data_IF_193075224551
#
_entry.id   IF_193075224551
#
_cell.length_a   1.000
_cell.length_b   1.000
_cell.length_c   1.000
_cell.angle_alpha   90.00
_cell.angle_beta   90.00
_cell.angle_gamma   90.00
#
_symmetry.space_group_name_H-M   'P 1'
#
loop_
_entity.id
_entity.type
_entity.pdbx_description
1 polymer ?
#
# COMPACT_ATOMS: atom_id res chain seq x y z
N UNK A 1 -1.32 -5.62 -2.55
CA UNK A 1 -2.85 -5.61 -3.01
C UNK A 1 -2.65 -5.77 -4.42
N UNK A 2 -3.68 -6.24 -4.60
CA UNK A 2 -4.12 -7.26 -5.86
C UNK A 2 -5.53 -6.92 -6.89
N UNK A 3 -5.38 -6.68 -7.91
CA UNK A 3 -6.58 -6.58 -9.12
C UNK A 3 -7.59 -7.31 -8.19
N UNK A 4 -8.52 -6.46 -7.78
CA UNK A 4 -9.70 -7.12 -7.07
C UNK A 4 -10.60 -8.07 -7.73
N UNK A 5 -10.70 -8.14 -9.64
CA UNK A 5 -11.25 -9.26 -10.44
C UNK A 5 -10.23 -10.24 -10.19
N UNK A 6 -9.02 -10.50 -9.87
CA UNK A 6 -8.59 -11.67 -9.92
C UNK A 6 -8.10 -12.29 -8.19
N UNK A 7 -8.96 -11.72 -7.31
CA UNK A 7 -8.52 -11.73 -5.84
C UNK A 7 -8.03 -13.64 -5.44
N UNK A 8 -8.88 -13.71 -6.26
CA UNK A 8 -9.32 -15.20 -5.28
C UNK A 8 -8.15 -16.21 -6.16
N UNK A 9 -7.19 -15.58 -6.95
CA UNK A 9 -6.21 -16.19 -7.74
C UNK A 9 -4.74 -16.20 -6.51
N UNK A 10 -4.98 -15.41 -5.67
CA UNK A 10 -4.28 -15.14 -4.46
C UNK A 10 -4.53 -16.50 -3.39
N UNK A 11 -3.52 -17.02 -3.33
CA UNK A 11 -3.85 -18.43 -2.49
C UNK A 11 -3.13 -18.36 -1.09
N UNK A 12 -2.42 -17.33 -0.47
CA UNK A 12 -1.12 -17.06 0.12
C UNK A 12 -0.64 -17.81 0.76
N UNK A 13 -0.92 -18.19 2.36
CA UNK A 13 0.10 -19.73 2.86
C UNK A 13 0.20 -21.31 2.22
N UNK A 14 -0.98 -21.42 1.31
CA UNK A 14 -1.59 -22.83 0.70
C UNK A 14 -0.87 -22.82 -0.68
N UNK A 15 0.11 -21.79 -0.74
CA UNK A 15 0.80 -21.71 -2.46
C UNK A 15 2.31 -21.42 -1.92
N UNK A 16 2.76 -20.84 -3.34
CA UNK A 16 4.14 -19.92 -3.07
C UNK A 16 3.77 -18.22 -3.16
N UNK A 17 2.95 -17.98 -3.06
CA UNK A 17 2.48 -16.54 -3.35
C UNK A 17 3.00 -15.83 -1.88
N UNK A 18 2.60 -16.40 -0.40
CA UNK A 18 3.03 -16.10 0.94
C UNK A 18 4.59 -15.87 0.87
N UNK A 19 5.22 -16.88 0.24
CA UNK A 19 6.62 -16.85 0.49
C UNK A 19 7.24 -15.89 -0.55
N UNK A 20 6.76 -15.92 -1.56
CA UNK A 20 7.54 -14.62 -2.58
C UNK A 20 7.10 -13.27 -1.80
N UNK A 21 5.84 -13.10 -1.70
CA UNK A 21 5.28 -11.28 -0.90
C UNK A 21 6.35 -11.78 0.12
N UNK A 22 7.07 -12.60 0.87
CA UNK A 22 7.89 -12.56 2.55
C UNK A 22 9.19 -12.70 1.57
N UNK A 23 9.80 -12.68 0.61
CA UNK A 23 11.07 -12.24 0.14
C UNK A 23 11.21 -11.17 -0.24
N UNK A 24 10.50 -10.19 -0.03
CA UNK A 24 10.08 -8.74 -1.05
C UNK A 24 10.89 -7.92 1.03
N UNK A 25 11.78 -7.61 0.94
CA UNK A 25 12.08 -6.98 2.38
C UNK A 25 12.41 -5.30 2.66
N UNK A 26 11.67 -5.07 3.38
CA UNK A 26 11.99 -3.56 3.41
C UNK A 26 11.32 -2.17 2.85
N UNK A 27 10.84 -3.01 1.31
CA UNK A 27 10.36 -2.53 0.62
C UNK A 27 9.32 -2.55 -0.64
N UNK A 28 9.22 -1.17 -1.03
CA UNK A 28 8.16 -1.89 -2.41
C UNK A 28 8.01 -2.70 -3.58
N UNK A 29 8.01 -4.08 -3.87
CA UNK A 29 7.88 -4.76 -4.74
C UNK A 29 6.78 -5.04 -5.41
N UNK A 30 7.04 -5.11 -6.85
CA UNK A 30 6.09 -5.96 -8.20
C UNK A 30 6.17 -6.78 -8.03
N UNK A 31 5.36 -8.24 -7.79
CA UNK A 31 5.28 -9.70 -8.58
C UNK A 31 4.27 -9.90 -10.04
N UNK A 32 4.85 -9.95 -10.55
CA UNK A 32 4.25 -9.70 -12.14
C UNK A 32 3.50 -11.64 -11.80
N UNK A 33 2.22 -11.26 -12.45
CA UNK A 33 0.93 -12.56 -12.14
C UNK A 33 0.62 -12.53 -13.81
N UNK A 34 0.17 -13.41 -13.99
CA UNK A 34 -0.74 -13.51 -15.76
C UNK A 34 -2.13 -13.10 -15.63
N UNK A 35 -2.35 -12.52 -14.49
CA UNK A 35 -4.07 -12.18 -14.30
C UNK A 35 -3.91 -10.46 -13.45
N UNK A 36 -2.37 -10.30 -13.88
CA UNK A 36 -2.49 -8.62 -12.96
C UNK A 36 -1.47 -8.81 -11.97
N UNK A 37 -0.30 -7.83 -11.79
CA UNK A 37 0.76 -7.20 -11.44
C UNK A 37 0.16 -7.50 -10.06
N UNK A 38 0.80 -7.77 -8.60
CA UNK A 38 0.65 -7.68 -7.27
C UNK A 38 2.04 -6.47 -6.78
N UNK A 39 0.91 -5.99 -5.86
CA UNK A 39 2.27 -4.54 -5.06
C UNK A 39 2.11 -5.05 -3.97
N UNK A 40 3.25 -5.23 -3.69
CA UNK A 40 3.68 -5.57 -2.21
C UNK A 40 3.92 -4.43 -1.27
N UNK A 41 3.28 -4.04 -0.34
CA UNK A 41 3.58 -2.76 0.45
C UNK A 41 4.98 -3.03 1.46
N UNK A 42 5.63 -3.64 1.81
CA UNK A 42 6.41 -3.89 2.39
C UNK A 42 6.19 -5.58 3.10
N UNK A 43 6.99 -5.91 4.10
CA UNK A 43 7.00 -7.01 5.12
C UNK A 43 6.66 -6.92 6.62
N UNK A 44 7.11 -5.59 7.34
CA UNK A 44 6.51 -5.41 8.43
C UNK A 44 4.45 -5.29 8.69
N UNK A 45 4.16 -5.59 9.28
CA UNK A 45 2.98 -5.66 9.81
C UNK A 45 2.34 -4.51 10.14
N UNK A 46 2.02 -3.54 9.14
CA UNK A 46 1.68 -2.29 9.49
C UNK A 46 0.06 -2.14 9.23
N UNK A 47 -0.70 -1.27 10.15
CA UNK A 47 -2.08 -1.08 9.81
C UNK A 47 -2.27 -0.16 8.37
N UNK A 48 -2.83 -0.64 7.46
CA UNK A 48 -3.15 -0.03 6.34
C UNK A 48 -4.63 0.84 6.10
N UNK A 49 -4.08 1.86 5.38
CA UNK A 49 -5.68 2.56 5.59
C UNK A 49 -5.77 3.56 4.05
N UNK A 50 -6.65 4.04 3.56
CA UNK A 50 -7.03 4.51 2.18
C UNK A 50 -7.15 6.26 2.24
N UNK A 51 -6.41 7.12 2.06
CA UNK A 51 -6.67 8.32 2.71
C UNK A 51 -6.43 9.09 1.48
N UNK A 52 -7.75 10.07 1.04
CA UNK A 52 -8.16 10.72 -0.32
C UNK A 52 -7.21 12.10 0.16
N UNK A 53 -6.69 12.38 -0.57
CA UNK A 53 -6.01 13.68 -0.42
C UNK A 53 -6.51 14.45 -2.04
N UNK A 54 -6.47 15.76 -1.59
CA UNK A 54 -6.93 17.07 -3.16
C UNK A 54 -5.75 16.58 -4.57
N UNK A 55 -4.98 16.26 -4.48
CA UNK A 55 -3.94 15.48 -5.25
C UNK A 55 -4.32 13.96 -6.00
N UNK A 56 -4.70 13.26 -4.47
CA UNK A 56 -5.20 12.18 -5.77
C UNK A 56 -5.17 11.11 -4.25
N UNK A 57 -6.09 9.70 -4.32
CA UNK A 57 -5.89 8.72 -3.34
C UNK A 57 -4.46 8.28 -2.95
N UNK A 58 -4.45 8.15 -2.01
CA UNK A 58 -2.91 7.57 -1.74
C UNK A 58 -3.33 6.01 -0.32
N UNK A 59 -2.35 5.57 -0.45
CA UNK A 59 -2.35 4.10 1.13
C UNK A 59 -1.37 4.85 2.11
N UNK A 60 -1.04 4.96 3.36
CA UNK A 60 -0.87 5.05 4.46
C UNK A 60 -0.76 3.88 5.34
N UNK A 61 0.46 3.66 5.82
CA UNK A 61 0.92 2.60 6.61
C UNK A 61 1.41 3.44 8.51
N UNK A 62 1.10 2.77 8.83
CA UNK A 62 0.73 3.76 10.22
C UNK A 62 2.12 2.81 11.35
N UNK A 63 3.19 3.73 11.48
CA UNK A 63 4.34 3.45 12.56
C UNK A 63 3.74 3.15 14.20
N UNK A 64 3.50 4.43 14.17
CA UNK A 64 2.55 4.83 15.30
C UNK A 64 2.18 6.08 15.23
N UNK A 65 0.81 6.42 16.62
CA UNK A 65 0.23 7.43 16.45
C UNK A 65 -0.65 7.70 18.03
N UNK A 66 -0.74 8.49 18.51
CA UNK A 66 -1.89 8.34 19.76
C UNK A 66 -3.26 7.99 19.22
N UNK A 67 -3.62 8.17 18.18
CA UNK A 67 -4.81 8.06 17.33
C UNK A 67 -5.31 8.03 16.24
N UNK A 68 -6.20 7.41 15.52
CA UNK A 68 -6.21 7.58 13.61
C UNK A 68 -6.46 8.70 13.54
N UNK A 69 -7.44 9.79 14.08
CA UNK A 69 -7.91 11.35 13.78
C UNK A 69 -6.59 12.25 13.51
N UNK A 70 -5.39 12.14 14.32
CA UNK A 70 -4.39 13.03 14.28
C UNK A 70 -3.33 12.27 13.38
N UNK A 71 -2.94 10.55 13.09
CA UNK A 71 -2.55 10.55 12.08
C UNK A 71 -3.48 10.77 10.56
N UNK A 72 -4.23 10.77 10.19
CA UNK A 72 -5.52 11.32 9.22
C UNK A 72 -4.83 12.77 8.98
N UNK A 73 -4.83 13.64 10.41
CA UNK A 73 -4.48 15.08 10.26
C UNK A 73 -3.34 15.14 9.46
N UNK A 74 -2.11 14.84 10.26
CA UNK A 74 -0.92 14.50 9.90
C UNK A 74 -0.17 13.84 8.20
N UNK A 75 -1.19 13.36 8.05
CA UNK A 75 -1.11 12.59 6.46
C UNK A 75 -2.01 13.42 5.37
N UNK A 76 -3.17 14.30 5.92
CA UNK A 76 -3.73 15.62 4.86
C UNK A 76 -2.87 16.81 5.23
N UNK A 77 -2.24 17.18 5.92
CA UNK A 77 -1.55 18.68 6.40
C UNK A 77 -0.20 18.74 5.46
N UNK A 78 0.71 17.45 6.03
CA UNK A 78 2.06 17.07 4.98
C UNK A 78 1.76 17.57 3.55
N UNK A 79 2.87 18.23 2.55
CA UNK A 79 3.35 18.88 1.79
C UNK A 79 4.31 17.34 1.27
N UNK A 80 3.83 16.73 0.69
CA UNK A 80 5.00 15.67 0.30
C UNK A 80 5.43 16.16 -1.01
N UNK A 81 5.05 17.19 -1.74
CA UNK A 81 6.15 17.96 -2.60
C UNK A 81 7.29 18.41 -2.18
N UNK A 82 7.52 18.46 -1.21
CA UNK A 82 8.56 18.94 -0.16
C UNK A 82 9.60 17.94 0.37
N UNK A 83 8.62 16.99 0.42
CA UNK A 83 9.72 15.56 0.49
C UNK A 83 10.16 15.10 -0.45
N UNK A 84 11.65 14.26 0.08
CA UNK A 84 12.38 13.26 -0.82
C UNK A 84 11.29 11.76 -0.22
N UNK A 85 11.36 11.49 -1.62
CA UNK A 85 10.82 9.78 -1.80
C UNK A 85 11.96 8.73 -0.87
N UNK A 86 11.50 8.01 -0.08
CA UNK A 86 12.69 7.32 0.51
C UNK A 86 12.38 6.15 -0.37
N UNK A 87 11.61 5.71 -1.12
CA UNK A 87 11.50 4.56 -2.59
C UNK A 87 10.87 5.19 -3.46
N UNK A 88 10.97 4.57 -4.89
CA UNK A 88 10.08 4.68 -6.16
C UNK A 88 10.32 3.32 -6.78
N UNK A 89 8.75 3.39 -7.21
CA UNK A 89 8.86 2.03 -7.73
C UNK A 89 8.01 2.28 -8.87
N UNK A 90 8.05 1.63 -10.15
CA UNK A 90 7.06 1.43 -11.09
C UNK A 90 6.38 0.38 -11.26
N UNK A 91 4.64 0.82 -11.12
CA UNK A 91 3.72 -0.11 -11.30
C UNK A 91 2.56 0.33 -12.27
N UNK A 92 2.57 -1.02 -13.30
CA UNK A 92 1.33 -1.10 -13.72
C UNK A 92 -0.38 -1.10 -13.06
N UNK A 93 -0.98 0.06 -13.26
CA UNK A 93 -2.17 0.22 -12.59
C UNK A 93 -3.28 -0.30 -13.48
N UNK A 94 -3.93 -1.50 -13.19
CA UNK A 94 -5.41 -1.56 -13.90
C UNK A 94 -6.23 -0.61 -13.98
N UNK A 95 -7.13 -0.71 -14.58
CA UNK A 95 -8.10 0.49 -14.49
C UNK A 95 -9.54 -0.42 -14.03
N UNK A 96 -9.33 -0.69 -12.47
CA UNK A 96 -10.03 -1.44 -11.71
C UNK A 96 -9.87 -1.18 -10.07
N UNK A 97 -10.54 -1.24 -9.15
CA UNK A 97 -10.17 -1.38 -7.80
C UNK A 97 -9.49 -2.49 -7.61
N UNK A 98 -8.34 -2.72 -6.39
CA UNK A 98 -7.24 -3.26 -6.22
C UNK A 98 -8.36 -3.59 -4.81
N UNK A 99 -7.88 -5.18 -4.27
CA UNK A 99 -8.05 -5.72 -2.72
C UNK A 99 -6.67 -5.22 -2.34
N UNK A 100 -6.61 -5.14 -1.29
CA UNK A 100 -5.30 -5.00 0.03
C UNK A 100 -5.63 -5.97 0.70
N UNK A 101 -4.92 -6.71 0.91
CA UNK A 101 -5.25 -8.14 1.92
C UNK A 101 -3.71 -8.55 3.12
N UNK A 102 -4.13 -9.19 4.17
CA UNK A 102 -2.94 -10.20 4.25
C UNK A 102 -2.30 -11.05 3.64
N UNK A 103 -1.02 -10.87 2.96
CA UNK A 103 -0.30 -11.80 2.31
C UNK A 103 -0.59 -13.64 2.43
N UNK A 104 -1.13 -13.32 3.66
CA UNK A 104 -1.16 -14.94 4.58
C UNK A 104 -1.94 -15.37 3.86
N UNK A 105 -3.69 -14.28 3.78
CA UNK A 105 -4.87 -15.44 3.58
C UNK A 105 -5.11 -15.95 1.90
N UNK A 106 -5.75 -16.32 2.39
CA UNK A 106 -6.51 -16.86 0.77
C UNK A 106 -7.18 -15.66 0.45
N UNK A 107 -7.04 -15.11 -1.12
CA UNK A 107 -7.94 -14.22 -1.56
C UNK A 107 -9.05 -13.88 -1.78
N UNK A 108 -9.91 -15.10 -1.51
CA UNK A 108 -11.08 -15.29 -2.06
C UNK A 108 -11.98 -15.19 -0.19
N UNK A 109 -11.09 -15.41 0.52
CA UNK A 109 -11.56 -15.38 2.21
C UNK A 109 -11.03 -14.44 2.96
N UNK A 110 -10.25 -13.80 2.79
CA UNK A 110 -9.73 -12.34 2.93
C UNK A 110 -10.80 -11.05 3.81
N UNK A 111 -10.30 -10.29 4.70
CA UNK A 111 -10.81 -9.52 5.01
C UNK A 111 -10.05 -8.16 3.79
N UNK A 112 -11.07 -7.11 3.37
CA UNK A 112 -10.27 -6.67 1.85
C UNK A 112 -10.25 -5.28 2.63
N UNK A 113 -9.15 -4.36 2.31
CA UNK A 113 -9.81 -3.12 2.19
C UNK A 113 -9.36 -2.82 0.56
N UNK A 114 -10.05 -1.79 -0.30
CA UNK A 114 -10.63 -1.63 -1.18
C UNK A 114 -9.64 -0.21 -1.57
N UNK A 115 -9.00 -0.04 -2.85
CA UNK A 115 -8.54 0.78 -3.45
C UNK A 115 -8.65 0.96 -4.57
N UNK A 116 -9.02 2.10 -5.25
CA UNK A 116 -8.81 2.51 -6.79
C UNK A 116 -7.84 3.23 -6.87
N UNK A 117 -6.50 3.41 -7.05
CA UNK A 117 -5.14 4.55 -7.42
C UNK A 117 -5.54 5.01 -9.44
N UNK A 118 -5.07 5.78 -9.37
CA UNK A 118 -5.25 6.00 -11.00
C UNK A 118 -4.57 5.10 -11.51
N UNK A 119 -5.42 4.76 -13.28
CA UNK A 119 -5.26 3.53 -13.54
C UNK A 119 -3.73 3.83 -14.40
N UNK A 120 -2.97 3.00 -15.17
CA UNK A 120 -2.11 2.87 -16.39
C UNK A 120 -0.65 2.73 -15.55
N UNK A 121 0.51 3.82 -16.34
CA UNK A 121 2.04 3.42 -15.55
C UNK A 121 1.83 4.23 -14.50
N UNK A 122 2.00 3.81 -13.42
CA UNK A 122 2.25 4.96 -12.10
C UNK A 122 3.40 4.43 -11.51
N UNK A 123 3.89 5.58 -11.16
CA UNK A 123 5.34 6.26 -10.45
C UNK A 123 4.88 5.89 -9.10
N UNK A 124 4.81 4.95 -8.21
CA UNK A 124 4.24 4.88 -6.76
C UNK A 124 5.58 5.21 -5.96
N UNK A 125 5.52 6.40 -5.04
CA UNK A 125 6.49 7.07 -4.06
C UNK A 125 5.60 6.28 -2.91
N UNK A 126 6.77 6.24 -1.96
CA UNK A 126 6.82 5.96 -0.76
C UNK A 126 7.74 6.92 -0.23
N UNK A 127 7.26 8.03 1.10
CA UNK A 127 7.45 8.96 1.47
C UNK A 127 7.19 8.34 3.45
N UNK A 128 8.09 9.26 4.16
CA UNK A 128 8.43 8.75 5.51
C UNK A 128 8.11 10.28 6.08
N UNK A 129 6.86 10.30 6.61
CA UNK A 129 6.31 11.26 8.04
C UNK A 129 6.37 10.93 9.10
N UNK A 130 7.60 11.96 9.93
CA UNK A 130 7.08 11.82 10.81
C UNK A 130 7.19 13.12 11.59
N UNK A 131 6.32 13.41 12.52
CA UNK A 131 5.57 14.82 13.11
C UNK A 131 6.39 14.44 14.85
N UNK A 132 7.25 14.96 15.61
CA UNK A 132 7.50 14.90 16.53
C UNK A 132 6.67 15.10 18.06
N UNK A 133 6.05 16.20 17.55
CA UNK A 133 5.20 17.15 18.31
C UNK A 133 4.04 16.61 18.18
N UNK A 134 3.44 15.96 17.38
CA UNK A 134 2.42 15.43 17.66
C UNK A 134 2.44 13.90 17.80
N UNK A 135 3.61 13.41 17.73
CA UNK A 135 3.84 12.15 17.98
C UNK A 135 3.66 11.06 16.73
N UNK A 136 3.74 11.07 15.61
CA UNK A 136 2.77 10.50 14.62
C UNK A 136 4.25 10.22 13.72
N UNK A 137 4.25 8.50 13.15
CA UNK A 137 4.91 8.45 12.43
C UNK A 137 4.21 7.23 11.17
N UNK A 138 4.34 7.63 9.75
CA UNK A 138 3.84 6.81 8.94
C UNK A 138 4.59 6.52 7.07
N UNK A 139 4.20 5.77 6.89
CA UNK A 139 4.40 5.82 5.55
C UNK A 139 3.66 6.34 4.85
N UNK A 140 3.62 7.34 3.50
CA UNK A 140 2.35 7.43 2.43
C UNK A 140 3.36 7.30 1.20
N UNK A 141 2.03 6.07 0.50
CA UNK A 141 2.24 5.84 -1.10
C UNK A 141 1.25 6.55 -1.81
N UNK A 142 1.79 7.44 -3.03
CA UNK A 142 1.37 8.10 -3.70
C UNK A 142 1.55 7.36 -5.33
N UNK A 143 0.54 7.59 -5.83
CA UNK A 143 0.58 6.80 -7.17
C UNK A 143 0.27 7.74 -8.33
#
# INVERSE_FOLDING_TARGET
MLPLSARTAWKGVWSGDYREACAVKDRLESLVRPWGDVLVLGDEPMRTGVLFRPDGPCLIRWRYAPDEACMIEVALETDVDRLVPVESLMFDVKDEPYAIIDSGDDGGRAEVLEFKPPAGQRLVRTYEIQDDAKQVALLLHRF
#
